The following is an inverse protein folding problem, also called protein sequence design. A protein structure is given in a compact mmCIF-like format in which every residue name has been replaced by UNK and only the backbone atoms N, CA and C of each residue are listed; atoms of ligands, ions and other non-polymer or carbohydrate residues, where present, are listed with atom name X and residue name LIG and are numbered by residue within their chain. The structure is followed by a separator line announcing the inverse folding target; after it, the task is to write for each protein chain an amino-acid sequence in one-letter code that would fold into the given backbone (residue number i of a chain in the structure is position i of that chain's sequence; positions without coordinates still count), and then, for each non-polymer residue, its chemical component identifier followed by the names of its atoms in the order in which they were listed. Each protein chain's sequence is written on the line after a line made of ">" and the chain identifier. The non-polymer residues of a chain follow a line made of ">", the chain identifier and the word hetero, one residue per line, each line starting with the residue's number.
data_IF_135732050339
#
_entry.id   IF_135732050339
#
_cell.length_a   1.000
_cell.length_b   1.000
_cell.length_c   1.000
_cell.angle_alpha   90.00
_cell.angle_beta   90.00
_cell.angle_gamma   90.00
#
_symmetry.space_group_name_H-M   'P 1'
#
loop_
_entity.id
_entity.type
_entity.pdbx_description
1 polymer ?
#
# COMPACT_ATOMS: atom_id res chain seq x y z
N UNK A 1 32.56 4.96 -9.93
CA UNK A 1 31.87 4.53 -9.27
C UNK A 1 30.70 4.45 -9.31
N UNK A 2 30.23 3.35 -8.80
CA UNK A 2 28.64 3.45 -9.30
C UNK A 2 27.69 3.55 -8.41
N UNK A 3 26.77 4.13 -9.03
CA UNK A 3 26.05 4.26 -7.92
C UNK A 3 25.37 3.48 -7.69
N UNK A 4 25.15 3.22 -6.28
CA UNK A 4 23.76 2.31 -5.83
C UNK A 4 22.55 2.07 -6.74
N UNK A 5 22.32 1.14 -6.92
CA UNK A 5 21.35 0.63 -7.44
C UNK A 5 20.07 1.17 -6.88
N UNK A 6 18.93 2.50 -7.52
CA UNK A 6 17.85 3.26 -6.97
C UNK A 6 17.32 2.26 -5.53
N UNK A 7 17.04 2.77 -4.79
CA UNK A 7 16.55 1.66 -3.75
C UNK A 7 15.12 1.72 -4.50
N UNK A 8 15.18 0.13 -4.78
CA UNK A 8 13.51 -0.67 -5.37
C UNK A 8 13.14 0.30 -3.77
N UNK A 9 11.93 0.47 -4.22
CA UNK A 9 10.93 1.15 -3.76
C UNK A 9 10.81 0.08 -2.84
N UNK A 10 11.05 0.11 -1.65
CA UNK A 10 10.81 -1.05 -0.39
C UNK A 10 9.59 -1.59 -1.21
N UNK A 11 9.15 -2.91 -1.71
CA UNK A 11 8.07 -3.43 -1.92
C UNK A 11 7.06 -3.31 -0.76
N UNK A 12 6.10 -2.54 -1.00
CA UNK A 12 5.10 -2.08 -0.34
C UNK A 12 4.28 -3.87 -0.54
N UNK A 13 4.60 -4.53 0.86
CA UNK A 13 3.85 -5.46 1.18
C UNK A 13 2.77 -5.16 1.89
N UNK A 14 1.52 -5.94 1.79
CA UNK A 14 0.30 -5.86 2.26
C UNK A 14 0.57 -6.99 3.16
N UNK A 15 0.24 -6.73 4.37
CA UNK A 15 0.70 -7.44 5.93
C UNK A 15 -0.39 -7.91 6.18
N UNK A 16 -1.10 -7.08 6.24
CA UNK A 16 -2.68 -7.49 6.64
C UNK A 16 -4.12 -6.27 6.83
N UNK A 17 -5.03 -6.70 6.79
CA UNK A 17 -6.33 -5.96 6.47
C UNK A 17 -7.44 -6.08 7.56
N UNK A 18 -7.51 -5.41 7.95
CA UNK A 18 -8.65 -4.92 8.70
C UNK A 18 -9.62 -4.24 8.34
N UNK A 19 -11.13 -5.07 7.77
CA UNK A 19 -11.63 -4.74 6.85
C UNK A 19 -12.97 -4.32 7.89
N UNK A 20 -13.09 -3.23 8.04
CA UNK A 20 -13.68 -2.39 8.83
C UNK A 20 -14.84 -1.64 7.83
N UNK A 21 -16.22 -2.09 8.00
CA UNK A 21 -17.11 -1.52 7.25
C UNK A 21 -17.15 0.06 7.26
N UNK A 22 -16.66 0.58 8.59
CA UNK A 22 -16.72 2.35 8.95
C UNK A 22 -15.41 2.96 8.76
N UNK A 23 -14.20 2.02 8.61
CA UNK A 23 -13.21 2.51 8.20
C UNK A 23 -11.97 1.56 7.94
N UNK A 24 -12.20 0.75 6.94
CA UNK A 24 -11.29 0.03 6.55
C UNK A 24 -9.77 0.22 6.36
N UNK A 25 -8.99 -0.77 7.21
CA UNK A 25 -7.45 -0.62 7.20
C UNK A 25 -6.61 -1.53 6.68
N UNK A 26 -5.16 -0.96 6.24
CA UNK A 26 -4.48 -1.95 5.86
C UNK A 26 -3.37 -1.87 6.54
N UNK A 27 -2.63 -2.97 6.74
CA UNK A 27 -0.94 -2.89 6.91
C UNK A 27 -0.38 -2.85 6.11
N UNK A 28 0.73 -1.65 5.51
CA UNK A 28 1.52 -2.02 4.13
C UNK A 28 2.83 -1.63 5.05
N UNK A 29 3.34 -2.21 4.81
CA UNK A 29 5.17 -1.72 5.46
C UNK A 29 5.10 -1.62 6.32
N UNK A 30 4.80 -1.81 7.25
CA UNK A 30 4.58 -1.96 9.09
C UNK A 30 3.83 -0.81 9.70
N UNK A 31 2.82 -0.30 8.74
CA UNK A 31 2.33 0.95 8.64
C UNK A 31 0.78 0.92 8.63
N UNK A 32 -0.01 1.14 9.19
CA UNK A 32 -1.57 1.32 9.59
C UNK A 32 -2.50 2.24 8.59
N UNK A 33 -2.47 1.87 7.37
CA UNK A 33 -3.22 2.85 6.14
C UNK A 33 -4.83 3.05 6.29
N UNK A 34 -5.15 4.34 6.15
CA UNK A 34 -6.65 4.28 6.07
C UNK A 34 -6.70 4.40 4.53
N UNK A 35 -8.01 4.75 3.76
CA UNK A 35 -8.48 5.13 3.21
C UNK A 35 -8.46 7.00 2.45
N UNK A 36 -7.45 7.06 1.85
CA UNK A 36 -7.51 8.52 1.77
C UNK A 36 -5.70 8.99 2.35
N UNK A 37 -5.34 8.07 2.73
CA UNK A 37 -3.74 7.92 3.53
C UNK A 37 -2.78 7.50 2.22
N UNK A 38 -1.75 8.09 2.64
CA UNK A 38 -0.30 8.39 1.44
C UNK A 38 0.93 8.03 1.82
N UNK A 39 1.25 6.95 1.17
CA UNK A 39 2.48 5.94 1.32
C UNK A 39 3.53 6.46 0.15
N UNK A 40 4.13 7.09 0.51
CA UNK A 40 5.37 7.57 -0.68
C UNK A 40 4.41 8.87 -1.48
N UNK A 41 4.63 8.47 -2.47
CA UNK A 41 4.17 9.36 -3.96
C UNK A 41 2.95 8.31 -4.36
N UNK A 42 2.42 7.02 -3.31
CA UNK A 42 1.20 6.93 -3.65
C UNK A 42 -0.18 6.81 -2.32
N UNK A 43 -1.49 7.14 -3.12
CA UNK A 43 -2.27 7.34 -2.05
C UNK A 43 -3.42 5.63 -1.97
N UNK A 44 -3.95 5.21 -0.65
CA UNK A 44 -4.90 4.79 -0.66
C UNK A 44 -5.67 5.32 -1.22
N UNK A 45 -6.76 4.42 -2.10
CA UNK A 45 -7.96 4.47 -2.52
C UNK A 45 -8.92 3.25 -2.53
N UNK A 46 -8.50 2.60 -2.23
CA UNK A 46 -9.71 1.33 -1.71
C UNK A 46 -9.01 0.47 -1.02
N UNK A 47 -9.73 -0.17 -0.29
CA UNK A 47 -9.59 -1.59 0.57
C UNK A 47 -10.16 -2.42 0.45
N UNK A 48 -9.98 -3.49 0.09
CA UNK A 48 -10.48 -5.06 -0.31
C UNK A 48 -10.27 -5.87 1.37
N UNK A 49 -11.16 -6.81 1.18
CA UNK A 49 -11.10 -7.65 2.46
C UNK A 49 -9.89 -8.23 2.18
N UNK A 50 -8.88 -8.73 1.09
CA UNK A 50 -7.75 -9.22 0.77
C UNK A 50 -7.02 -8.44 0.16
N UNK A 51 -7.14 -7.11 -0.34
CA UNK A 51 -6.22 -6.28 -1.40
C UNK A 51 -6.58 -4.77 -0.39
N UNK A 52 -5.75 -4.50 -1.26
CA UNK A 52 -5.30 -2.59 -0.94
C UNK A 52 -4.95 -1.94 -2.44
N UNK A 53 -5.75 -1.05 -2.96
CA UNK A 53 -5.34 -0.66 -3.63
C UNK A 53 -4.86 1.24 -3.55
N UNK A 54 -3.60 1.19 -4.14
CA UNK A 54 -3.25 2.46 -4.20
C UNK A 54 -2.59 3.11 -5.69
N UNK A 55 -3.20 4.17 -5.67
CA UNK A 55 -2.79 4.97 -6.64
C UNK A 55 -2.23 6.55 -6.96
N UNK A 56 -1.55 6.61 -7.66
CA UNK A 56 -0.21 7.89 -7.45
C UNK A 56 0.69 8.33 -8.60
N UNK A 57 1.06 9.59 -8.97
CA UNK A 57 1.80 9.53 -10.15
C UNK A 57 1.39 8.97 -11.08
N UNK A 58 0.26 9.07 -11.62
CA UNK A 58 -0.36 8.11 -12.94
C UNK A 58 -0.03 6.21 -12.61
N UNK A 59 -0.31 5.96 -11.64
CA UNK A 59 -0.32 5.11 -11.39
C UNK A 59 -1.12 4.26 -10.75
N UNK A 60 -1.61 3.10 -10.60
CA UNK A 60 -2.24 2.18 -10.15
C UNK A 60 -1.51 0.77 -9.69
N UNK A 61 -1.78 0.74 -8.09
CA UNK A 61 -1.01 -0.94 -7.73
C UNK A 61 -2.15 -1.31 -6.96
N UNK A 62 -2.11 -2.94 -7.00
CA UNK A 62 -2.99 -2.81 -6.58
C UNK A 62 -2.25 -4.34 -5.31
N UNK A 63 -2.30 -4.16 -4.13
CA UNK A 63 -1.55 -4.84 -3.62
C UNK A 63 -2.46 -6.22 -2.83
N UNK A 64 -2.48 -7.33 -2.93
CA UNK A 64 -2.85 -8.61 -2.43
C UNK A 64 -2.03 -9.13 -1.14
N UNK A 65 -3.16 -9.59 -0.19
CA UNK A 65 -2.34 -9.99 0.87
C UNK A 65 -1.60 -11.85 0.54
N UNK A 66 -0.13 -11.64 0.89
CA UNK A 66 0.46 -12.90 0.82
C UNK A 66 -0.21 -13.70 1.86
N UNK A 67 -0.06 -15.10 1.73
CA UNK A 67 -0.32 -16.15 2.60
C UNK A 67 0.73 -16.75 2.76
#
# INVERSE_FOLDING_TARGET
>A
MMAPPPPQPTPLRLQAIIFNPKRPSAMIGGKTLFIGDKVGDLRVVAIDKNSATLAGGGQTNVLTLAE
#
